data_IF_629335674472
#
_entry.id   IF_629335674472
#
_cell.length_a   1.000
_cell.length_b   1.000
_cell.length_c   1.000
_cell.angle_alpha   90.00
_cell.angle_beta   90.00
_cell.angle_gamma   90.00
#
_symmetry.space_group_name_H-M   'P 1'
#
loop_
_entity.id
_entity.type
_entity.pdbx_description
1 polymer ?
#
# COMPACT_ATOMS: atom_id res chain seq x y z
N UNK A 1 10.64 5.16 8.20
CA UNK A 1 9.98 4.46 7.03
C UNK A 1 8.55 5.60 5.99
N UNK A 2 8.73 5.62 5.09
CA UNK A 2 7.79 6.70 3.88
C UNK A 2 6.08 5.99 4.42
N UNK A 3 5.38 6.72 5.18
CA UNK A 3 4.37 6.36 5.09
C UNK A 3 3.03 6.84 4.06
N UNK A 4 3.27 6.20 3.46
CA UNK A 4 2.30 6.50 1.92
C UNK A 4 0.64 5.73 2.42
N UNK A 5 0.47 5.06 2.93
CA UNK A 5 -0.46 4.15 3.53
C UNK A 5 -1.67 4.75 3.05
N UNK A 6 -2.03 5.84 3.93
CA UNK A 6 -2.89 6.68 4.44
C UNK A 6 -3.55 7.40 3.20
N UNK A 7 -2.41 8.06 2.31
CA UNK A 7 -2.59 9.19 1.26
C UNK A 7 -3.68 8.11 0.77
N UNK A 8 -2.64 6.68 0.39
CA UNK A 8 -3.27 5.68 -0.94
C UNK A 8 -4.73 5.35 -0.71
N UNK A 9 -5.00 4.97 0.37
CA UNK A 9 -6.10 4.45 0.95
C UNK A 9 -7.57 5.72 0.58
N UNK A 10 -6.96 7.04 0.85
CA UNK A 10 -7.60 7.93 1.02
C UNK A 10 -7.99 8.64 -0.27
N UNK A 11 -7.34 8.26 -1.29
CA UNK A 11 -6.88 8.03 -2.62
C UNK A 11 -8.14 7.53 -3.64
N UNK A 12 -8.06 6.31 -3.22
CA UNK A 12 -8.49 4.78 -3.28
C UNK A 12 -9.83 4.99 -3.06
N UNK A 13 -10.57 5.77 -1.93
CA UNK A 13 -11.90 5.63 -1.39
C UNK A 13 -12.22 7.17 -2.43
N UNK A 14 -11.75 8.41 -2.43
CA UNK A 14 -12.21 9.35 -3.21
C UNK A 14 -12.20 9.28 -4.81
N UNK A 15 -11.93 8.43 -5.04
CA UNK A 15 -11.90 8.09 -6.50
C UNK A 15 -13.12 7.27 -6.53
N UNK A 16 -13.30 6.34 -5.78
CA UNK A 16 -14.84 5.51 -5.44
C UNK A 16 -16.12 6.75 -5.19
N UNK A 17 -15.91 7.73 -4.99
CA UNK A 17 -16.74 9.16 -4.95
C UNK A 17 -17.31 9.69 -6.30
N UNK A 18 -16.49 9.69 -7.63
CA UNK A 18 -16.90 9.29 -8.54
C UNK A 18 -17.85 8.66 -9.04
N UNK A 19 -18.68 9.56 -9.99
CA UNK A 19 -19.90 8.29 -10.79
C UNK A 19 -19.77 7.09 -11.32
N UNK A 20 -18.43 7.21 -12.03
CA UNK A 20 -18.06 6.23 -12.79
C UNK A 20 -17.20 4.86 -12.25
N UNK A 21 -16.88 5.34 -10.87
CA UNK A 21 -15.80 4.39 -10.23
C UNK A 21 -17.11 3.98 -8.58
N UNK A 22 -17.83 4.29 -8.49
CA UNK A 22 -19.19 4.37 -7.49
C UNK A 22 -19.00 2.56 -6.68
N UNK A 23 -19.31 1.93 -8.16
CA UNK A 23 -19.01 0.27 -7.96
C UNK A 23 -17.83 -0.14 -7.97
N UNK A 24 -16.57 0.28 -7.97
CA UNK A 24 -15.35 -0.04 -7.76
C UNK A 24 -14.92 -0.38 -6.63
N UNK A 25 -14.28 -2.20 -6.53
CA UNK A 25 -13.60 -2.18 -5.35
C UNK A 25 -12.63 -1.98 -4.77
N UNK A 26 -12.42 -1.43 -3.34
CA UNK A 26 -11.10 -1.37 -2.66
C UNK A 26 -10.86 -2.43 -2.42
N UNK A 27 -8.76 -2.83 -2.90
CA UNK A 27 -8.61 -4.23 -2.19
C UNK A 27 -7.23 -3.75 -2.10
N UNK A 28 -7.04 -3.78 -0.35
CA UNK A 28 -5.31 -3.16 0.17
C UNK A 28 -4.63 -4.24 0.34
N UNK A 29 -3.91 -5.03 -0.48
CA UNK A 29 -2.83 -5.62 -0.74
C UNK A 29 -1.23 -5.63 0.12
N UNK A 30 -1.32 -6.57 0.79
CA UNK A 30 -0.11 -6.25 1.77
C UNK A 30 0.71 -7.66 1.51
N UNK A 31 2.64 -7.55 1.74
CA UNK A 31 3.01 -8.30 1.55
C UNK A 31 3.61 -8.74 3.26
N UNK A 32 3.79 -9.83 3.35
CA UNK A 32 4.13 -10.23 4.50
C UNK A 32 5.19 -11.57 4.71
N UNK A 33 6.97 -11.33 4.97
CA UNK A 33 7.64 -11.93 4.90
C UNK A 33 8.04 -13.34 6.17
N UNK A 34 7.33 -12.93 6.84
CA UNK A 34 6.58 -13.68 7.85
C UNK A 34 5.80 -13.82 8.57
N UNK A 35 4.96 -14.79 9.40
CA UNK A 35 3.93 -15.63 10.13
C UNK A 35 3.23 -14.47 10.96
N UNK A 36 4.39 -13.85 11.77
CA UNK A 36 4.01 -12.87 12.56
C UNK A 36 3.54 -11.61 12.00
N UNK A 37 4.51 -10.96 10.96
CA UNK A 37 4.60 -9.98 10.00
C UNK A 37 3.21 -9.77 9.46
N UNK A 38 2.61 -11.06 9.22
CA UNK A 38 1.37 -11.21 8.67
C UNK A 38 0.27 -11.04 9.59
N UNK A 39 0.04 -11.64 10.39
CA UNK A 39 -0.91 -11.48 11.87
C UNK A 39 -0.69 -10.24 12.29
N UNK A 40 -0.06 -9.36 12.35
CA UNK A 40 0.67 -8.17 12.78
C UNK A 40 -0.27 -7.29 11.75
N UNK A 41 -0.01 -7.58 10.15
CA UNK A 41 -1.05 -6.68 9.74
C UNK A 41 -1.77 -6.93 9.36
N UNK A 42 -2.50 -8.45 9.18
CA UNK A 42 -3.98 -8.44 9.20
C UNK A 42 -5.10 -7.96 10.11
N UNK A 43 -4.36 -8.18 11.73
CA UNK A 43 -4.89 -7.78 13.14
C UNK A 43 -5.05 -6.18 12.74
N UNK A 44 -3.49 -5.30 12.22
CA UNK A 44 -4.35 -3.88 11.64
C UNK A 44 -5.03 -3.20 11.00
N UNK A 45 -5.08 -4.08 9.84
CA UNK A 45 -6.04 -3.47 8.68
C UNK A 45 -7.48 -3.83 9.06
N UNK A 46 -7.61 -5.31 9.38
CA UNK A 46 -9.03 -5.43 10.74
C UNK A 46 -9.41 -4.77 11.39
N UNK A 47 -8.88 -3.70 12.27
CA UNK A 47 -9.14 -2.44 13.17
C UNK A 47 -9.41 -1.12 11.97
N UNK A 48 -8.27 -1.44 11.27
CA UNK A 48 -8.39 0.39 10.46
C UNK A 48 -9.38 0.46 9.56
N UNK A 49 -9.93 -0.47 8.90
CA UNK A 49 -10.76 -0.38 7.84
C UNK A 49 -12.17 0.03 8.57
N UNK A 50 -12.60 -0.65 9.75
CA UNK A 50 -14.42 -0.11 10.00
C UNK A 50 -14.50 1.01 10.98
N UNK A 51 -12.94 1.54 11.24
CA UNK A 51 -12.96 2.57 12.43
C UNK A 51 -12.91 4.04 10.85
N UNK A 52 -12.31 3.61 9.91
CA UNK A 52 -12.23 4.97 8.51
C UNK A 52 -13.37 4.68 8.24
N UNK A 53 -14.45 3.59 7.97
CA UNK A 53 -15.49 3.34 7.54
C UNK A 53 -15.15 3.56 5.99
N UNK A 54 -14.17 2.55 5.25
CA UNK A 54 -14.15 2.58 4.16
C UNK A 54 -14.71 0.82 3.36
N UNK A 55 -14.79 1.00 2.52
CA UNK A 55 -15.54 -0.05 2.27
C UNK A 55 -14.09 -1.13 1.38
N UNK A 56 -13.40 -1.65 2.47
CA UNK A 56 -12.37 -2.29 1.72
C UNK A 56 -12.02 -3.99 1.76
N UNK A 57 -11.67 -4.98 0.94
CA UNK A 57 -11.12 -6.16 1.33
C UNK A 57 -9.76 -6.21 1.61
N UNK A 58 -9.29 -6.62 2.55
CA UNK A 58 -7.70 -6.81 3.06
C UNK A 58 -7.07 -7.99 2.60
N UNK A 59 -5.69 -7.93 1.89
CA UNK A 59 -5.55 -9.28 1.47
C UNK A 59 -3.86 -9.67 2.19
N UNK A 60 -3.71 -10.00 2.71
CA UNK A 60 -2.15 -10.81 3.28
C UNK A 60 -1.25 -11.41 2.57
N UNK A 61 -0.48 -11.14 1.71
CA UNK A 61 -0.04 -12.43 1.06
C UNK A 61 1.67 -12.67 2.03
N UNK A 62 1.75 -14.23 2.00
CA UNK A 62 2.82 -14.49 2.29
C UNK A 62 3.73 -13.84 1.31
N UNK A 63 5.32 -13.78 1.62
CA UNK A 63 6.74 -14.11 0.08
C UNK A 63 6.44 -15.69 -0.37
N UNK A 64 6.73 -15.77 -1.63
CA UNK A 64 6.33 -17.26 -2.11
C UNK A 64 7.94 -17.49 -2.25
N UNK A 65 8.76 -18.60 -1.97
CA UNK A 65 10.15 -18.55 -2.35
C UNK A 65 9.84 -19.08 -4.06
N UNK A 66 10.88 -18.15 -4.90
CA UNK A 66 10.89 -18.31 -6.43
C UNK A 66 10.67 -17.22 -6.57
N UNK A 67 9.29 -16.33 -6.49
CA UNK A 67 8.96 -15.41 -6.82
C UNK A 67 9.20 -13.73 -6.04
N UNK A 68 9.25 -13.15 -7.39
CA UNK A 68 9.53 -11.86 -6.66
C UNK A 68 8.29 -10.87 -6.68
N UNK A 69 8.65 -9.93 -5.90
CA UNK A 69 7.75 -8.98 -5.34
C UNK A 69 6.44 -8.84 -6.47
N UNK A 70 7.05 -8.09 -7.34
CA UNK A 70 6.32 -7.75 -9.17
C UNK A 70 5.70 -8.97 -9.35
N UNK A 71 6.22 -10.31 -9.64
CA UNK A 71 5.21 -12.08 -10.05
C UNK A 71 4.21 -11.69 -9.30
N UNK A 72 4.04 -11.30 -7.72
CA UNK A 72 2.98 -11.73 -6.73
C UNK A 72 2.06 -10.50 -7.41
N UNK A 73 2.32 -9.19 -7.41
CA UNK A 73 1.66 -8.33 -7.39
C UNK A 73 0.63 -8.33 -8.86
N UNK A 74 1.44 -8.68 -9.71
CA UNK A 74 0.78 -8.81 -11.21
C UNK A 74 -0.03 -9.72 -11.10
N UNK A 75 0.84 -10.90 -10.47
CA UNK A 75 -0.84 -11.97 -10.78
C UNK A 75 -1.95 -11.80 -9.97
N UNK A 76 -1.97 -11.24 -8.46
CA UNK A 76 -2.81 -10.73 -7.35
C UNK A 76 -3.73 -9.41 -8.11
N UNK A 77 -3.26 -8.36 -8.88
CA UNK A 77 -3.63 -7.32 -9.48
C UNK A 77 -4.22 -7.52 -10.48
N UNK A 78 -4.12 -8.33 -11.16
CA UNK A 78 -3.94 -8.66 -12.85
C UNK A 78 -5.47 -8.33 -13.51
N UNK A 79 -6.51 -8.20 -12.62
CA UNK A 79 -7.55 -7.53 -12.61
C UNK A 79 -7.88 -6.30 -12.65
N UNK A 80 -7.44 -5.28 -11.93
CA UNK A 80 -7.15 -4.48 -11.73
C UNK A 80 -7.32 -3.32 -12.65
N UNK A 81 -8.26 -2.41 -12.87
CA UNK A 81 -8.88 -1.02 -13.17
C UNK A 81 -7.27 0.10 -12.98
N UNK A 82 -7.33 -0.20 -11.80
CA UNK A 82 -6.49 0.83 -11.21
C UNK A 82 -5.23 0.28 -10.16
N UNK A 83 -4.52 0.24 -9.95
CA UNK A 83 -3.49 -0.07 -8.80
C UNK A 83 -2.30 1.34 -8.48
N UNK A 84 -2.63 1.26 -7.24
CA UNK A 84 -1.85 2.18 -6.66
C UNK A 84 -0.61 2.06 -5.58
N UNK A 85 0.56 2.86 -5.73
CA UNK A 85 1.66 2.12 -5.14
C UNK A 85 2.11 3.17 -4.17
N UNK A 86 3.21 3.07 -3.12
CA UNK A 86 3.92 3.87 -2.47
C UNK A 86 4.90 4.69 -3.59
N UNK A 87 5.52 5.88 -3.23
CA UNK A 87 6.57 6.24 -4.12
C UNK A 87 7.57 6.49 -3.04
N UNK A 88 8.90 6.19 -2.97
CA UNK A 88 9.76 6.36 -2.34
C UNK A 88 10.72 7.43 -2.54
N UNK A 89 11.81 8.31 -2.26
CA UNK A 89 12.64 8.69 -2.47
C UNK A 89 14.30 7.71 -2.32
N UNK A 90 14.24 7.99 -4.17
CA UNK A 90 15.42 6.64 -4.01
C UNK A 90 16.99 7.41 -3.17
N UNK A 91 17.47 6.75 -3.36
CA UNK A 91 19.01 6.90 -2.77
C UNK A 91 19.33 7.65 -3.75
N UNK A 92 20.41 8.93 -3.44
CA UNK A 92 21.10 9.68 -4.94
C UNK A 92 22.12 8.71 -5.14
N UNK A 93 21.90 9.26 -6.06
CA UNK A 93 23.21 8.19 -7.38
C UNK A 93 22.70 6.85 -7.64
N UNK A 94 21.17 6.82 -7.60
CA UNK A 94 20.64 5.50 -7.95
C UNK A 94 19.21 5.77 -8.41
N UNK A 95 18.81 6.91 -8.96
CA UNK A 95 17.63 7.33 -9.72
C UNK A 95 17.25 6.50 -11.10
N UNK A 96 18.11 6.54 -11.72
CA UNK A 96 18.14 5.56 -12.66
C UNK A 96 17.75 4.34 -12.66
N UNK A 97 18.02 3.15 -11.59
CA UNK A 97 18.07 1.69 -11.17
C UNK A 97 16.21 2.42 -10.37
N UNK A 98 16.17 3.08 -9.76
CA UNK A 98 14.85 3.36 -9.27
C UNK A 98 13.55 3.41 -10.12
N UNK A 99 14.33 4.47 -11.05
CA UNK A 99 13.12 4.30 -12.07
C UNK A 99 12.95 2.93 -12.95
N UNK A 100 13.69 2.58 -13.46
CA UNK A 100 13.80 1.37 -14.11
C UNK A 100 13.04 0.16 -13.28
N UNK A 101 13.09 0.32 -11.53
CA UNK A 101 12.21 -0.59 -10.88
C UNK A 101 10.73 0.09 -10.98
N UNK A 102 10.45 1.28 -11.06
CA UNK A 102 9.03 1.39 -11.06
C UNK A 102 8.34 1.06 -12.67
N UNK A 103 9.04 1.55 -13.51
CA UNK A 103 8.56 0.53 -15.05
C UNK A 103 8.25 -0.99 -14.91
N UNK A 104 9.29 -1.40 -13.98
CA UNK A 104 9.18 -3.45 -13.86
C UNK A 104 7.93 -3.34 -13.43
N UNK A 105 7.71 -2.14 -11.94
CA UNK A 105 6.20 -2.33 -10.92
C UNK A 105 5.21 -2.03 -11.74
N UNK A 106 5.46 -1.01 -12.32
CA UNK A 106 3.90 -0.65 -13.15
C UNK A 106 4.08 -1.77 -14.35
N UNK A 107 4.73 -2.33 -14.80
CA UNK A 107 4.47 -3.69 -15.92
C UNK A 107 2.96 -3.18 -16.80
N UNK A 108 2.59 -4.03 -17.37
CA UNK A 108 1.12 -4.03 -17.67
C UNK A 108 0.22 -3.36 -17.50
N UNK A 109 0.06 -2.81 -15.96
CA UNK A 109 -1.22 -2.33 -15.71
C UNK A 109 -1.39 -1.11 -16.39
N UNK A 110 -2.68 -1.09 -16.45
CA UNK A 110 -3.45 -0.21 -17.39
C UNK A 110 -3.41 0.90 -16.79
N UNK A 111 -3.74 1.53 -15.58
CA UNK A 111 -3.78 2.19 -14.89
C UNK A 111 -2.65 2.52 -13.54
N UNK A 112 -1.26 3.02 -13.48
CA UNK A 112 -0.86 3.32 -12.39
C UNK A 112 -0.78 4.66 -11.74
N UNK A 113 -0.75 4.36 -10.39
CA UNK A 113 -0.73 5.73 -9.45
C UNK A 113 1.06 5.62 -8.67
N UNK A 114 1.72 6.60 -8.84
CA UNK A 114 3.06 6.24 -7.65
C UNK A 114 2.33 7.63 -6.76
N UNK A 115 2.37 7.07 -5.81
CA UNK A 115 1.43 8.12 -4.74
C UNK A 115 2.92 8.23 -3.48
N UNK A 116 3.42 9.78 -3.60
CA UNK A 116 4.63 10.09 -2.39
C UNK A 116 3.45 11.07 -1.49
N UNK A 117 3.75 10.77 0.01
CA UNK A 117 3.30 11.78 1.12
C UNK A 117 4.18 12.95 1.15
N UNK A 118 3.88 14.23 1.06
CA UNK A 118 4.95 15.00 0.71
C UNK A 118 5.42 15.83 2.30
N UNK A 119 4.62 15.14 3.39
CA UNK A 119 5.04 15.00 4.81
C UNK A 119 4.63 14.06 5.72
N UNK A 120 5.32 13.79 6.74
CA UNK A 120 4.10 13.31 7.84
C UNK A 120 3.08 13.82 7.69
N UNK A 121 1.94 12.84 7.35
CA UNK A 121 0.68 13.34 7.19
C UNK A 121 0.13 13.37 8.93
N UNK A 122 0.08 14.57 9.13
CA UNK A 122 -0.63 14.36 10.99
C UNK A 122 -2.20 13.75 10.75
N UNK A 123 -2.16 12.93 9.94
CA UNK A 123 -3.96 12.31 10.59
C UNK A 123 -2.83 11.09 11.10
N UNK A 124 -3.04 10.52 12.53
CA UNK A 124 -2.72 9.32 12.94
C UNK A 124 -3.22 8.28 12.83
N UNK A 125 -3.69 8.09 11.03
CA UNK A 125 -4.58 7.05 10.49
C UNK A 125 -3.38 5.61 10.76
N UNK A 126 -2.23 5.66 10.57
CA UNK A 126 -1.25 4.41 11.18
C UNK A 126 -0.81 4.48 11.74
N UNK A 127 -0.25 4.75 13.13
CA UNK A 127 0.29 5.17 14.13
C UNK A 127 0.20 3.78 15.19
N UNK A 128 0.44 2.54 15.00
CA UNK A 128 0.52 1.45 15.79
C UNK A 128 0.92 2.64 17.51
N UNK A 129 -0.05 2.63 18.13
CA UNK A 129 0.13 2.98 19.96
C UNK A 129 1.48 2.26 20.61
N UNK A 130 1.90 1.20 19.94
CA UNK A 130 3.19 0.57 20.61
C UNK A 130 4.31 1.23 20.35
N UNK A 131 4.37 2.64 20.06
CA UNK A 131 5.76 3.50 19.07
C UNK A 131 5.82 4.40 20.56
N UNK A 132 4.62 4.60 21.29
CA UNK A 132 5.25 5.83 21.79
C UNK A 132 5.29 5.85 23.35
N UNK A 133 5.75 4.18 23.81
CA UNK A 133 6.32 4.42 24.96
C UNK A 133 8.19 3.88 25.05
N UNK A 134 8.68 4.16 24.01
CA UNK A 134 10.23 4.38 24.03
C UNK A 134 11.23 5.30 23.35
N UNK A 135 10.70 6.62 24.33
CA UNK A 135 11.30 7.70 24.38
C UNK A 135 10.61 8.37 25.75
N UNK A 136 11.19 8.36 26.85
CA UNK A 136 11.75 8.82 27.58
C UNK A 136 12.80 7.83 28.83
N UNK A 137 13.64 8.35 28.62
CA UNK A 137 15.12 8.21 29.03
C UNK A 137 15.77 7.41 28.74
#
# INVERSE_FOLDING_TARGET
>A
MQQNGDLMILLAYLLTRNAEWRNAKITILSMASSEEMKKNTETYLNKLIPEIRIDAVTKVIMEEKGKTFQEIVHRESAQADVVIFGLATPVVGKEEEYAKRLEQLAGDFLTVFFVKNSSLFMGELLIPKSMTEYQEE
#
